data_IF_308800412409
#
_entry.id   IF_308800412409
#
_cell.length_a   1.000
_cell.length_b   1.000
_cell.length_c   1.000
_cell.angle_alpha   90.00
_cell.angle_beta   90.00
_cell.angle_gamma   90.00
#
_symmetry.space_group_name_H-M   'P 1'
#
loop_
_entity.id
_entity.type
_entity.pdbx_description
1 polymer ?
#
# COMPACT_ATOMS: atom_id res chain seq x y z
N UNK A 1 -21.76 53.50 -64.04
CA UNK A 1 -21.30 52.64 -62.54
C UNK A 1 -20.89 51.31 -62.97
N UNK A 2 -19.83 51.40 -62.00
CA UNK A 2 -18.71 49.84 -62.05
C UNK A 2 -19.40 49.45 -61.16
N UNK A 3 -19.05 48.01 -61.46
CA UNK A 3 -19.80 46.75 -60.33
C UNK A 3 -18.16 46.11 -60.44
N UNK A 4 -17.38 46.08 -59.73
CA UNK A 4 -16.35 44.98 -59.30
C UNK A 4 -16.99 44.06 -58.92
N UNK A 5 -16.78 42.74 -58.83
CA UNK A 5 -17.39 41.37 -58.22
C UNK A 5 -15.60 41.24 -57.82
N UNK A 6 -15.35 41.35 -56.57
CA UNK A 6 -14.50 40.73 -55.59
C UNK A 6 -14.72 39.84 -55.22
N UNK A 7 -14.54 38.53 -55.51
CA UNK A 7 -14.36 37.21 -54.90
C UNK A 7 -13.19 36.72 -54.90
N UNK A 8 -12.18 36.94 -53.73
CA UNK A 8 -10.78 36.32 -53.52
C UNK A 8 -11.42 34.92 -52.80
N UNK A 9 -10.57 34.06 -53.05
CA UNK A 9 -10.68 32.54 -52.58
C UNK A 9 -10.13 32.51 -51.27
N UNK A 10 -10.82 31.81 -49.83
CA UNK A 10 -9.31 31.92 -48.83
C UNK A 10 -8.35 31.33 -49.47
N UNK A 11 -7.75 31.58 -49.00
CA UNK A 11 -6.19 31.23 -48.72
C UNK A 11 -6.35 30.25 -47.84
N UNK A 12 -6.36 29.33 -47.76
CA UNK A 12 -5.99 28.17 -47.18
C UNK A 12 -4.72 28.39 -46.34
N UNK A 13 -4.26 28.67 -45.52
CA UNK A 13 -3.13 28.81 -44.14
C UNK A 13 -2.90 27.11 -44.21
N UNK A 14 -1.17 27.11 -44.53
CA UNK A 14 -1.12 25.80 -44.35
C UNK A 14 -0.89 25.15 -42.68
N UNK A 15 -1.83 24.18 -42.13
CA UNK A 15 -1.72 24.02 -40.90
C UNK A 15 0.12 24.01 -40.04
N UNK A 16 0.31 25.15 -39.47
CA UNK A 16 1.22 25.24 -38.73
C UNK A 16 1.39 23.81 -37.52
N UNK A 17 2.24 22.73 -38.35
CA UNK A 17 2.65 21.87 -37.18
C UNK A 17 2.55 22.24 -35.94
N UNK A 18 1.72 22.21 -35.06
CA UNK A 18 1.42 22.20 -33.61
C UNK A 18 3.04 21.20 -32.99
N UNK A 19 4.43 21.72 -33.20
CA UNK A 19 5.47 21.23 -32.17
C UNK A 19 4.90 20.88 -31.39
N UNK A 20 5.59 19.47 -31.52
CA UNK A 20 5.23 18.26 -30.18
C UNK A 20 5.79 19.01 -28.65
N UNK A 21 4.94 19.21 -28.08
CA UNK A 21 5.32 19.63 -26.73
C UNK A 21 6.47 18.60 -26.21
N UNK A 22 7.39 18.70 -25.54
CA UNK A 22 8.76 17.92 -25.15
C UNK A 22 8.00 17.53 -24.23
N UNK A 23 7.62 16.02 -23.66
CA UNK A 23 6.85 14.80 -23.31
C UNK A 23 7.22 15.51 -21.42
N UNK A 24 6.57 15.67 -20.95
CA UNK A 24 6.63 16.41 -19.64
C UNK A 24 6.44 15.11 -18.74
N UNK A 25 8.01 14.55 -18.85
CA UNK A 25 8.29 13.60 -17.50
C UNK A 25 8.32 12.97 -16.30
N UNK A 26 6.90 14.55 -15.93
CA UNK A 26 6.47 14.78 -14.00
C UNK A 26 4.76 14.61 -13.87
N UNK A 27 4.59 14.22 -12.78
CA UNK A 27 3.35 14.02 -12.36
C UNK A 27 2.70 15.52 -11.86
N UNK A 28 3.68 16.08 -11.62
CA UNK A 28 3.19 17.82 -11.51
C UNK A 28 4.24 18.51 -11.93
N UNK A 29 5.87 18.83 -11.68
CA UNK A 29 7.04 18.99 -12.18
C UNK A 29 8.12 18.52 -11.33
N UNK A 30 9.05 18.76 -11.53
CA UNK A 30 10.62 18.34 -10.77
C UNK A 30 10.84 18.44 -9.51
N UNK A 31 10.65 19.23 -9.06
CA UNK A 31 10.98 19.56 -7.64
C UNK A 31 9.76 18.93 -6.89
N UNK A 32 8.71 19.34 -6.82
CA UNK A 32 7.29 18.37 -6.15
C UNK A 32 7.18 16.84 -6.46
N UNK A 33 7.71 16.65 -7.79
CA UNK A 33 7.71 15.01 -7.93
C UNK A 33 8.99 14.74 -6.97
N UNK A 34 10.44 15.23 -6.65
CA UNK A 34 10.93 14.85 -6.33
C UNK A 34 11.02 14.84 -4.56
N UNK A 35 9.99 16.06 -4.05
CA UNK A 35 10.18 16.09 -2.41
C UNK A 35 8.77 15.14 -1.89
N UNK A 36 7.98 15.16 -3.19
CA UNK A 36 6.60 13.71 -2.40
C UNK A 36 6.36 12.52 -2.99
N UNK A 37 7.32 12.33 -4.44
CA UNK A 37 7.10 11.02 -4.67
C UNK A 37 8.49 10.47 -4.84
N UNK A 38 9.85 10.60 -5.34
CA UNK A 38 10.86 9.95 -5.70
C UNK A 38 11.97 10.09 -4.44
N UNK A 39 12.13 11.44 -4.08
CA UNK A 39 13.04 11.38 -2.97
C UNK A 39 12.86 11.77 -1.62
N UNK A 40 11.65 11.73 -1.16
CA UNK A 40 10.85 12.13 0.05
C UNK A 40 11.81 11.05 1.00
N UNK A 41 12.10 9.57 0.92
CA UNK A 41 12.89 8.71 1.83
C UNK A 41 14.20 9.77 2.38
N UNK A 42 14.90 10.54 1.15
CA UNK A 42 16.08 10.62 1.55
C UNK A 42 15.77 12.20 2.84
N UNK A 43 14.35 12.68 2.75
CA UNK A 43 14.04 13.84 3.94
C UNK A 43 13.09 13.22 5.06
N UNK A 44 13.01 12.38 4.90
CA UNK A 44 12.25 11.51 5.97
C UNK A 44 12.98 10.93 7.17
N UNK A 45 14.51 10.52 6.72
CA UNK A 45 15.53 9.86 7.45
C UNK A 45 15.92 11.03 7.99
N UNK A 46 16.34 12.01 8.45
CA UNK A 46 17.00 12.94 8.85
C UNK A 46 15.70 13.77 10.24
N UNK A 47 14.87 14.03 9.40
CA UNK A 47 13.49 14.22 10.46
C UNK A 47 13.29 12.80 11.51
N UNK A 48 13.52 11.50 11.11
CA UNK A 48 13.50 10.78 12.01
C UNK A 48 14.35 10.86 12.75
N UNK A 49 15.58 10.66 12.09
CA UNK A 49 16.80 11.05 13.48
C UNK A 49 16.27 11.96 14.53
N UNK A 50 15.84 13.11 14.08
CA UNK A 50 15.64 14.33 14.58
C UNK A 50 14.63 13.71 16.24
N UNK A 51 12.96 13.01 15.41
CA UNK A 51 12.35 12.53 16.29
C UNK A 51 12.86 11.68 17.10
N UNK A 52 13.60 10.81 16.51
CA UNK A 52 14.48 9.65 17.88
C UNK A 52 15.22 10.31 19.09
N UNK A 53 15.96 11.30 18.87
CA UNK A 53 16.38 12.07 19.93
C UNK A 53 15.98 12.60 21.09
N UNK A 54 14.19 12.98 20.45
CA UNK A 54 13.71 13.06 21.78
C UNK A 54 12.18 12.53 22.24
N UNK A 55 11.86 11.89 21.74
CA UNK A 55 10.91 10.49 21.25
C UNK A 55 11.36 9.10 21.42
N UNK A 56 10.66 8.60 22.19
CA UNK A 56 11.17 7.01 21.81
C UNK A 56 10.68 6.38 20.98
N UNK A 57 10.97 5.31 20.21
CA UNK A 57 10.69 4.26 19.37
C UNK A 57 9.02 4.00 19.05
N UNK A 58 8.53 3.64 20.17
CA UNK A 58 7.26 3.47 20.61
C UNK A 58 6.37 4.76 20.57
N UNK A 59 6.43 5.92 21.17
CA UNK A 59 5.90 7.66 20.94
C UNK A 59 5.30 7.90 19.50
N UNK A 60 6.98 7.16 18.95
CA UNK A 60 6.99 7.80 17.38
C UNK A 60 5.69 6.91 15.97
N UNK A 61 6.06 5.58 16.56
CA UNK A 61 5.08 4.58 16.03
C UNK A 61 3.96 4.75 16.98
N UNK A 62 3.72 5.25 17.76
CA UNK A 62 1.81 5.30 17.92
C UNK A 62 1.40 6.72 17.33
N UNK A 63 2.28 7.61 17.14
CA UNK A 63 1.90 8.63 16.84
C UNK A 63 1.95 8.74 14.87
N UNK A 64 3.03 8.01 14.52
CA UNK A 64 2.26 7.27 12.74
C UNK A 64 1.05 6.14 12.68
N UNK A 65 1.39 5.67 13.68
CA UNK A 65 0.27 4.70 13.23
C UNK A 65 -1.03 5.40 13.57
N UNK A 66 -1.56 6.19 13.82
CA UNK A 66 -2.52 6.77 14.61
C UNK A 66 -2.87 7.84 13.86
N UNK A 67 -1.83 8.90 13.35
CA UNK A 67 -2.48 9.94 12.32
C UNK A 67 -1.79 10.00 10.89
N UNK A 68 -0.87 8.90 10.49
CA UNK A 68 -0.03 8.80 9.41
C UNK A 68 -1.25 7.72 8.95
N UNK A 69 -0.57 6.22 9.39
CA UNK A 69 -1.99 4.50 8.78
C UNK A 69 -3.22 5.07 9.04
N UNK A 70 -3.91 5.69 10.64
CA UNK A 70 -5.44 5.38 10.29
C UNK A 70 -5.68 6.75 9.68
N UNK A 71 -5.43 7.73 9.86
CA UNK A 71 -5.44 8.69 9.33
C UNK A 71 -5.88 9.20 8.00
N UNK A 72 -4.63 8.75 7.16
CA UNK A 72 -4.82 8.43 5.88
C UNK A 72 -5.76 7.53 5.25
N UNK A 73 -6.32 6.76 5.79
CA UNK A 73 -7.80 5.85 5.44
C UNK A 73 -8.81 7.18 5.09
N UNK A 74 -8.88 8.43 5.33
CA UNK A 74 -9.97 9.33 5.79
C UNK A 74 -9.73 9.84 4.19
N UNK A 75 -9.19 10.13 3.65
CA UNK A 75 -9.29 10.49 2.18
C UNK A 75 -9.73 9.30 0.94
N UNK A 76 -9.43 8.22 1.33
CA UNK A 76 -10.51 6.97 0.64
C UNK A 76 -11.81 7.07 0.79
N UNK A 77 -12.09 7.03 1.99
CA UNK A 77 -13.56 7.35 2.58
C UNK A 77 -14.50 8.47 2.05
N UNK A 78 -13.68 9.36 1.86
CA UNK A 78 -13.89 10.59 1.72
C UNK A 78 -14.62 10.58 -0.06
N UNK A 79 -13.76 10.08 -0.56
CA UNK A 79 -13.99 9.77 -2.46
C UNK A 79 -15.03 8.62 -2.04
N UNK A 80 -14.88 7.35 -1.99
CA UNK A 80 -15.84 6.36 -1.95
C UNK A 80 -17.72 6.89 -1.79
N UNK A 81 -17.94 7.57 -0.35
CA UNK A 81 -18.95 8.30 -0.75
C UNK A 81 -19.39 9.46 -0.73
N UNK A 82 -18.57 10.61 -1.10
CA UNK A 82 -18.90 11.64 -1.05
C UNK A 82 -18.71 12.04 -3.01
N UNK A 83 -18.48 11.09 -3.65
CA UNK A 83 -18.75 11.39 -5.11
C UNK A 83 -19.69 10.06 -5.43
N UNK A 84 -20.77 10.99 -5.41
CA UNK A 84 -22.00 10.02 -6.10
C UNK A 84 -21.79 9.46 -7.15
N UNK A 85 -21.47 9.38 -8.45
CA UNK A 85 -21.11 9.05 -9.62
C UNK A 85 -20.52 7.84 -9.51
N UNK A 86 -19.29 7.64 -8.07
CA UNK A 86 -18.37 7.05 -8.25
C UNK A 86 -19.40 5.78 -7.12
N UNK A 87 -19.87 6.09 -6.17
CA UNK A 87 -20.65 5.81 -5.45
C UNK A 87 -21.72 4.50 -5.99
N UNK A 88 -22.70 5.61 -7.08
CA UNK A 88 -23.87 4.56 -7.66
C UNK A 88 -22.85 3.55 -8.70
N UNK A 89 -21.83 4.11 -9.21
CA UNK A 89 -21.32 2.94 -10.44
C UNK A 89 -20.71 1.37 -9.16
N UNK A 90 -20.10 2.01 -8.11
CA UNK A 90 -20.11 0.87 -7.32
C UNK A 90 -20.66 0.65 -6.11
N UNK A 91 -22.08 1.00 -5.86
CA UNK A 91 -22.90 0.42 -4.84
C UNK A 91 -22.78 -0.40 -3.63
N UNK A 92 -22.85 -1.31 -4.54
CA UNK A 92 -22.92 -2.67 -3.76
C UNK A 92 -21.32 -3.34 -3.23
N UNK A 93 -20.40 -2.69 -3.93
CA UNK A 93 -18.99 -2.63 -3.80
C UNK A 93 -18.82 -2.19 -2.20
N UNK A 94 -19.46 -0.70 -2.09
CA UNK A 94 -19.07 0.31 -1.24
C UNK A 94 -20.04 0.14 0.18
N UNK A 95 -21.33 -1.06 0.23
CA UNK A 95 -21.85 -1.62 0.98
C UNK A 95 -21.43 -2.61 1.53
N UNK A 96 -21.29 -4.13 0.57
CA UNK A 96 -21.10 -5.29 1.02
C UNK A 96 -20.03 -5.74 1.80
N UNK A 97 -18.47 -4.59 0.95
CA UNK A 97 -17.06 -4.89 1.70
C UNK A 97 -17.04 -4.13 2.94
N UNK A 98 -17.26 -3.29 3.55
CA UNK A 98 -17.44 -2.79 4.52
C UNK A 98 -18.30 -3.30 5.44
N UNK A 99 -19.45 -3.75 5.25
CA UNK A 99 -20.36 -4.85 6.35
C UNK A 99 -19.67 -5.93 6.70
N UNK A 100 -18.89 -6.56 5.35
CA UNK A 100 -18.39 -7.79 5.68
C UNK A 100 -16.49 -7.56 6.69
N UNK A 101 -16.09 -6.63 5.98
CA UNK A 101 -14.83 -6.33 6.74
C UNK A 101 -14.79 -6.15 7.90
N UNK A 102 -15.94 -5.23 8.61
CA UNK A 102 -16.50 -5.20 9.71
C UNK A 102 -16.70 -5.78 10.43
N UNK A 103 -17.81 -6.87 10.24
CA UNK A 103 -17.77 -8.05 11.12
C UNK A 103 -17.09 -8.79 11.06
N UNK A 104 -16.10 -9.50 10.46
CA UNK A 104 -15.16 -10.43 10.18
C UNK A 104 -14.08 -9.73 11.18
N UNK A 105 -13.65 -8.34 10.59
CA UNK A 105 -12.53 -7.98 12.20
C UNK A 105 -12.75 -7.80 13.65
N UNK A 106 -13.70 -7.86 13.73
CA UNK A 106 -14.70 -7.50 15.14
C UNK A 106 -14.59 -8.92 15.61
N UNK A 107 -15.15 -9.71 14.90
CA UNK A 107 -15.23 -10.78 15.23
C UNK A 107 -13.89 -11.74 15.59
N UNK A 108 -13.02 -11.41 14.82
CA UNK A 108 -11.99 -12.06 14.82
C UNK A 108 -11.34 -11.34 16.34
N UNK A 109 -10.68 -10.19 16.20
CA UNK A 109 -10.68 -9.36 17.57
C UNK A 109 -11.47 -10.34 18.71
N UNK A 110 -12.33 -9.84 18.64
CA UNK A 110 -13.79 -10.46 19.66
C UNK A 110 -13.20 -12.10 20.55
N UNK A 111 -12.97 -12.89 19.28
CA UNK A 111 -12.89 -14.26 20.11
C UNK A 111 -11.38 -14.51 19.64
N UNK A 112 -10.46 -13.23 19.82
CA UNK A 112 -8.93 -13.61 20.11
C UNK A 112 -8.31 -14.58 18.86
N UNK A 113 -8.85 -14.13 17.71
CA UNK A 113 -8.15 -15.30 16.33
C UNK A 113 -7.43 -14.38 15.72
N UNK A 114 -6.25 -15.13 15.62
CA UNK A 114 -4.70 -14.27 15.27
C UNK A 114 -4.39 -14.39 13.68
N UNK A 115 -5.41 -15.43 13.32
CA UNK A 115 -5.16 -15.33 11.74
C UNK A 115 -5.74 -13.70 11.05
N UNK A 116 -6.08 -13.06 11.31
CA UNK A 116 -6.70 -11.43 10.79
C UNK A 116 -5.59 -10.61 10.72
N UNK A 117 -4.42 -10.87 11.64
CA UNK A 117 -3.19 -10.21 11.76
C UNK A 117 -2.23 -10.17 10.46
N UNK A 118 -2.07 -11.61 10.08
CA UNK A 118 -1.28 -12.06 8.88
C UNK A 118 -2.17 -11.62 7.35
N UNK A 119 -3.48 -11.69 7.45
CA UNK A 119 -4.30 -10.93 6.90
C UNK A 119 -3.76 -9.47 6.41
N UNK A 120 -3.98 -8.98 7.29
CA UNK A 120 -4.10 -6.92 7.49
C UNK A 120 -2.26 -7.05 6.79
N UNK A 121 -1.62 -7.79 7.45
CA UNK A 121 0.11 -7.46 7.12
C UNK A 121 0.28 -8.09 5.81
N UNK A 122 0.31 -9.24 4.90
CA UNK A 122 0.03 -9.10 3.72
C UNK A 122 -0.38 -8.62 2.65
N UNK A 123 -1.83 -8.12 3.30
CA UNK A 123 -2.88 -7.29 2.13
C UNK A 123 -1.90 -5.73 2.35
N UNK A 124 -1.01 -5.37 3.41
CA UNK A 124 -0.86 -4.01 3.86
C UNK A 124 0.61 -4.18 2.61
N UNK A 125 1.17 -4.97 2.66
CA UNK A 125 2.82 -5.41 1.97
C UNK A 125 2.38 -4.99 0.34
N UNK A 126 0.69 -6.04 -0.38
CA UNK A 126 0.36 -5.69 -1.43
C UNK A 126 -0.19 -4.52 -1.83
N UNK A 127 -0.73 -3.84 -0.38
CA UNK A 127 -0.68 -2.31 -1.17
C UNK A 127 0.24 -1.27 -1.36
N UNK A 128 1.42 -1.72 -0.30
CA UNK A 128 2.12 -0.43 -0.62
C UNK A 128 2.75 -1.02 -1.79
N UNK A 129 3.28 -1.94 -2.38
CA UNK A 129 3.31 -2.49 -3.42
C UNK A 129 2.93 -1.93 -4.68
N UNK A 130 1.79 -2.26 -4.93
CA UNK A 130 0.83 -1.74 -5.48
C UNK A 130 0.31 -0.54 -5.55
N UNK A 131 0.63 0.92 -4.70
CA UNK A 131 0.82 2.17 -5.03
C UNK A 131 2.22 2.53 -5.50
N UNK A 132 3.34 2.00 -5.73
CA UNK A 132 4.53 1.78 -6.42
C UNK A 132 4.59 1.78 -7.53
N UNK A 133 3.33 0.66 -7.63
CA UNK A 133 3.34 0.08 -9.23
C UNK A 133 2.51 1.09 -9.93
N UNK A 134 1.62 1.53 -9.02
CA UNK A 134 0.45 3.10 -9.75
C UNK A 134 1.44 4.07 -10.31
N UNK A 135 2.07 4.38 -9.33
CA UNK A 135 3.12 5.58 -9.71
C UNK A 135 3.87 5.18 -11.04
N UNK A 136 4.67 4.19 -11.38
CA UNK A 136 5.10 3.44 -12.78
C UNK A 136 3.88 4.11 -13.63
N UNK A 137 3.06 3.09 -13.56
CA UNK A 137 1.62 3.54 -14.56
C UNK A 137 1.77 5.01 -14.97
N UNK A 138 1.66 5.92 -13.59
CA UNK A 138 1.63 7.52 -13.97
C UNK A 138 2.49 7.84 -14.71
N UNK A 139 3.71 7.77 -14.44
CA UNK A 139 5.01 7.95 -15.07
C UNK A 139 5.23 7.76 -16.38
N UNK A 140 4.95 6.11 -16.95
CA UNK A 140 4.88 5.44 -18.21
C UNK A 140 3.93 6.52 -19.52
N UNK A 141 2.71 6.97 -18.42
CA UNK A 141 1.40 7.38 -18.95
C UNK A 141 2.45 9.08 -19.72
N UNK A 142 2.75 9.70 -18.73
CA UNK A 142 3.25 11.06 -19.22
C UNK A 142 4.45 10.46 -19.90
N UNK A 143 5.02 9.68 -20.18
CA UNK A 143 5.50 9.57 -21.60
C UNK A 143 5.08 8.43 -22.85
N UNK A 144 4.01 8.43 -22.62
CA UNK A 144 3.05 7.15 -23.67
C UNK A 144 3.43 6.13 -23.88
N UNK A 145 4.30 5.46 -22.66
CA UNK A 145 4.20 4.19 -22.74
C UNK A 145 3.36 3.31 -22.20
N UNK A 146 3.02 2.36 -23.37
CA UNK A 146 1.74 1.17 -23.12
C UNK A 146 1.74 0.10 -23.49
N UNK A 147 3.19 -0.30 -23.32
CA UNK A 147 4.17 -1.61 -23.84
C UNK A 147 3.63 -2.91 -22.79
N UNK A 148 3.12 -3.95 -22.98
CA UNK A 148 2.11 -4.82 -21.95
C UNK A 148 3.33 -5.40 -21.45
N UNK A 149 4.19 -5.69 -21.88
CA UNK A 149 5.69 -6.07 -21.23
C UNK A 149 6.12 -5.41 -20.39
N UNK A 150 6.37 -4.10 -20.45
CA UNK A 150 6.95 -3.17 -19.66
C UNK A 150 5.96 -3.25 -18.24
N UNK A 151 4.85 -2.91 -18.63
CA UNK A 151 3.91 -2.91 -17.99
C UNK A 151 3.83 -4.59 -16.81
N UNK A 152 4.17 -5.70 -17.04
CA UNK A 152 4.42 -6.86 -16.43
C UNK A 152 5.82 -7.26 -15.82
N UNK A 153 6.71 -6.53 -16.34
CA UNK A 153 8.26 -6.46 -15.58
C UNK A 153 8.20 -5.61 -14.87
N UNK A 154 7.56 -4.27 -14.57
CA UNK A 154 7.33 -3.18 -13.50
C UNK A 154 6.57 -3.92 -12.78
N UNK A 155 5.16 -4.88 -12.61
CA UNK A 155 4.42 -5.10 -11.99
C UNK A 155 5.42 -6.09 -10.75
N UNK A 156 6.25 -7.11 -11.27
CA UNK A 156 6.92 -8.37 -11.21
C UNK A 156 8.20 -7.63 -10.51
N UNK A 157 8.68 -6.68 -10.91
CA UNK A 157 9.52 -6.07 -10.08
C UNK A 157 9.14 -5.57 -8.60
N UNK A 158 8.43 -4.75 -8.68
CA UNK A 158 7.50 -4.45 -7.47
C UNK A 158 7.35 -5.33 -6.63
N UNK A 159 6.55 -6.63 -7.01
CA UNK A 159 6.14 -7.86 -6.55
C UNK A 159 6.91 -8.63 -5.89
N UNK A 160 8.24 -8.88 -6.50
CA UNK A 160 9.00 -9.78 -6.21
C UNK A 160 10.09 -8.95 -5.18
N UNK A 161 10.62 -8.24 -5.14
CA UNK A 161 11.00 -6.70 -3.99
C UNK A 161 10.57 -6.59 -2.87
N UNK A 162 9.31 -6.31 -3.39
CA UNK A 162 8.64 -6.00 -1.62
C UNK A 162 8.51 -7.32 -0.59
N UNK A 163 8.26 -8.58 -1.94
CA UNK A 163 7.43 -9.70 -0.72
C UNK A 163 9.15 -10.25 -0.23
N UNK A 164 10.26 -10.14 -1.23
CA UNK A 164 11.87 -10.46 -0.87
C UNK A 164 12.28 -9.61 0.67
N UNK A 165 12.00 -8.31 0.48
CA UNK A 165 12.20 -7.84 1.53
C UNK A 165 11.60 -8.55 3.62
N UNK A 166 10.04 -8.71 2.85
CA UNK A 166 10.04 -9.33 4.21
C UNK A 166 10.09 -10.91 4.20
N UNK A 167 10.58 -11.73 3.71
CA UNK A 167 10.84 -13.19 2.96
C UNK A 167 11.90 -12.99 4.16
N UNK A 168 13.20 -12.45 3.14
CA UNK A 168 13.92 -12.19 3.90
C UNK A 168 14.76 -11.50 5.16
N UNK A 169 13.71 -10.98 5.86
CA UNK A 169 13.71 -10.15 7.13
C UNK A 169 13.57 -10.74 8.28
N UNK A 170 14.40 -11.33 9.45
CA UNK A 170 14.53 -11.94 10.36
C UNK A 170 12.89 -11.31 11.22
N UNK A 171 13.10 -10.21 11.49
CA UNK A 171 12.18 -9.98 12.34
C UNK A 171 10.57 -9.95 11.88
N UNK A 172 10.78 -9.77 10.60
CA UNK A 172 9.08 -10.24 9.53
C UNK A 172 8.71 -11.15 9.58
N UNK A 173 9.74 -12.33 9.87
CA UNK A 173 9.42 -13.62 9.63
C UNK A 173 9.11 -14.47 10.72
N UNK A 174 10.29 -13.62 11.80
CA UNK A 174 9.52 -14.37 13.50
C UNK A 174 8.21 -13.67 13.52
N UNK A 175 7.65 -12.51 13.10
CA UNK A 175 6.72 -12.06 13.68
C UNK A 175 5.32 -13.14 12.42
N UNK A 176 5.88 -12.69 11.47
CA UNK A 176 4.91 -14.21 10.37
C UNK A 176 4.72 -15.45 11.05
N UNK A 177 5.84 -15.98 11.43
CA UNK A 177 5.79 -17.41 11.96
C UNK A 177 5.02 -17.48 13.06
N UNK A 178 5.04 -16.18 14.15
CA UNK A 178 4.49 -16.81 15.18
C UNK A 178 2.67 -16.23 14.94
N UNK A 179 2.20 -14.94 14.40
CA UNK A 179 1.14 -15.20 13.96
C UNK A 179 0.34 -16.87 13.42
N UNK A 180 1.90 -17.07 12.25
CA UNK A 180 0.82 -18.52 11.72
C UNK A 180 0.73 -19.64 13.19
N UNK A 181 1.76 -20.02 13.27
CA UNK A 181 1.75 -21.13 14.85
C UNK A 181 0.79 -20.41 15.60
N UNK A 182 0.72 -19.20 15.78
CA UNK A 182 -0.62 -18.79 17.29
C UNK A 182 -1.89 -18.70 16.10
N UNK A 183 -2.05 -19.60 15.23
CA UNK A 183 -3.74 -19.54 14.01
C UNK A 183 -3.54 -21.03 14.12
N UNK A 184 -2.71 -21.62 15.21
CA UNK A 184 -2.45 -23.39 15.06
C UNK A 184 -2.18 -23.46 13.47
N UNK A 185 -1.34 -22.67 12.48
CA UNK A 185 -0.76 -23.14 11.15
C UNK A 185 0.14 -24.54 11.57
N UNK A 186 0.44 -25.12 10.36
CA UNK A 186 1.35 -26.21 10.80
C UNK A 186 2.84 -25.86 10.90
N UNK A 187 3.90 -26.83 11.20
CA UNK A 187 4.59 -26.84 12.01
C UNK A 187 5.95 -26.31 9.86
N UNK A 188 6.17 -25.34 10.08
CA UNK A 188 7.33 -25.20 7.66
C UNK A 188 8.62 -26.12 8.63
N UNK A 189 9.03 -26.80 7.83
CA UNK A 189 10.24 -27.83 8.30
C UNK A 189 11.14 -26.15 7.82
N UNK A 190 12.66 -25.81 8.44
CA UNK A 190 13.33 -25.39 8.21
C UNK A 190 14.07 -24.60 6.90
N UNK A 191 14.27 -25.90 6.01
CA UNK A 191 14.77 -26.38 4.39
C UNK A 191 13.40 -25.84 3.75
N UNK A 192 12.44 -26.07 4.15
CA UNK A 192 11.43 -24.96 2.96
C UNK A 192 11.36 -23.60 3.07
N UNK A 193 11.43 -23.14 4.67
CA UNK A 193 12.19 -21.69 4.38
C UNK A 193 12.99 -21.37 4.02
N UNK A 194 13.83 -21.95 4.01
CA UNK A 194 15.61 -21.90 2.81
C UNK A 194 15.06 -21.95 1.90
N UNK A 195 14.45 -22.94 1.61
CA UNK A 195 14.28 -23.14 -0.26
C UNK A 195 13.27 -21.76 -0.94
N UNK A 196 12.30 -21.51 0.24
CA UNK A 196 11.63 -20.17 0.02
C UNK A 196 12.58 -19.10 -0.35
N UNK A 197 13.05 -18.60 0.77
CA UNK A 197 14.39 -17.80 0.81
C UNK A 197 15.30 -17.28 -0.54
N UNK A 198 15.97 -18.22 -0.80
CA UNK A 198 16.48 -18.92 -2.15
C UNK A 198 15.85 -18.51 -3.32
N UNK A 199 14.39 -19.09 -3.28
CA UNK A 199 13.53 -18.95 -4.67
C UNK A 199 13.64 -17.44 -4.39
N UNK A 200 13.15 -16.76 -3.65
CA UNK A 200 13.05 -14.92 -3.61
C UNK A 200 13.97 -15.02 -4.12
N UNK A 201 15.49 -14.67 -3.65
CA UNK A 201 16.90 -13.91 -4.50
C UNK A 201 16.73 -14.83 -5.60
N UNK A 202 16.58 -15.96 -5.96
CA UNK A 202 16.91 -16.26 -7.25
C UNK A 202 15.90 -15.89 -8.04
N UNK A 203 14.42 -15.22 -7.95
CA UNK A 203 13.06 -14.89 -8.93
C UNK A 203 13.42 -13.49 -8.80
N UNK A 204 13.84 -12.65 -8.12
CA UNK A 204 14.75 -10.99 -7.70
C UNK A 204 15.57 -11.23 -8.65
N UNK A 205 16.53 -12.00 -9.00
CA UNK A 205 17.73 -11.62 -9.67
C UNK A 205 17.19 -11.41 -10.82
N UNK A 206 16.06 -12.95 -11.58
CA UNK A 206 15.90 -13.24 -12.79
C UNK A 206 15.30 -11.57 -13.21
N UNK A 207 13.59 -11.25 -12.73
CA UNK A 207 12.93 -10.10 -12.80
C UNK A 207 13.85 -9.02 -13.14
N UNK A 208 15.03 -8.43 -11.95
CA UNK A 208 15.33 -7.26 -12.22
C UNK A 208 16.71 -7.39 -13.79
N UNK A 209 16.81 -8.62 -13.92
CA UNK A 209 17.84 -8.92 -15.22
C UNK A 209 17.00 -9.07 -16.50
N UNK A 210 15.54 -9.08 -16.59
CA UNK A 210 14.64 -9.11 -17.33
C UNK A 210 13.94 -7.60 -17.44
N UNK A 211 13.86 -6.66 -16.46
CA UNK A 211 13.36 -5.39 -16.44
C UNK A 211 14.44 -4.43 -16.78
N UNK A 212 15.76 -4.63 -16.37
CA UNK A 212 17.06 -3.93 -17.08
C UNK A 212 16.97 -4.26 -18.44
N UNK A 213 17.23 -5.17 -19.11
CA UNK A 213 17.60 -5.78 -20.19
C UNK A 213 16.53 -4.98 -21.17
N UNK A 214 14.93 -4.99 -20.84
CA UNK A 214 14.21 -4.39 -21.55
C UNK A 214 13.59 -2.84 -21.39
N UNK A 215 14.45 -2.42 -20.07
CA UNK A 215 14.41 -0.73 -19.86
C UNK A 215 15.40 -0.09 -20.97
N UNK A 216 16.39 -1.00 -21.02
CA UNK A 216 17.49 -0.28 -21.85
C UNK A 216 17.27 -0.93 -23.15
N UNK A 217 16.45 -1.78 -23.44
CA UNK A 217 16.41 -2.19 -24.93
C UNK A 217 14.95 -1.03 -25.43
N UNK A 218 14.17 -0.46 -24.87
CA UNK A 218 12.95 0.48 -24.58
C UNK A 218 13.75 1.99 -24.91
N UNK A 219 14.81 2.06 -24.32
CA UNK A 219 15.68 3.30 -24.19
C UNK A 219 16.25 3.67 -25.70
N UNK A 220 16.47 2.59 -26.13
CA UNK A 220 17.35 2.64 -28.03
C UNK A 220 15.81 2.68 -28.57
N UNK A 221 14.67 2.75 -28.69
CA UNK A 221 13.24 3.03 -29.37
C UNK A 221 12.75 4.09 -29.20
N UNK A 222 12.38 4.35 -29.93
CA UNK A 222 11.30 5.86 -30.10
C UNK A 222 10.43 6.35 -29.30
N UNK A 223 9.95 5.15 -28.57
CA UNK A 223 9.10 5.10 -26.64
C UNK A 223 10.12 4.63 -25.95
N UNK A 224 10.58 5.95 -26.13
CA UNK A 224 11.61 5.72 -24.26
C UNK A 224 11.00 5.25 -22.93
N UNK A 225 11.34 4.79 -21.99
CA UNK A 225 10.84 4.77 -20.53
C UNK A 225 11.12 6.41 -19.98
N UNK A 226 9.59 6.50 -18.90
CA UNK A 226 9.99 7.50 -18.22
C UNK A 226 11.56 7.05 -17.39
N UNK A 227 12.78 8.12 -17.42
CA UNK A 227 13.71 8.00 -16.45
C UNK A 227 13.42 8.07 -14.87
N UNK A 228 12.12 9.37 -14.56
CA UNK A 228 11.90 9.60 -13.21
C UNK A 228 11.36 8.02 -12.78
N UNK A 229 10.81 7.00 -13.21
CA UNK A 229 9.90 5.82 -12.83
C UNK A 229 11.80 5.13 -12.27
N UNK A 230 12.22 4.92 -12.78
CA UNK A 230 13.91 3.69 -12.39
C UNK A 230 13.91 4.62 -10.96
N UNK A 231 14.27 5.76 -10.68
CA UNK A 231 14.71 6.12 -9.82
C UNK A 231 13.27 6.57 -8.58
N UNK A 232 12.33 6.76 -9.16
CA UNK A 232 11.51 6.22 -8.22
C UNK A 232 11.02 4.69 -7.60
N UNK A 233 11.46 3.78 -8.54
CA UNK A 233 11.22 2.15 -8.55
C UNK A 233 12.87 1.79 -7.41
N UNK A 234 14.17 2.43 -7.74
CA UNK A 234 15.19 2.50 -7.15
C UNK A 234 15.05 2.48 -5.40
N UNK A 235 14.38 4.40 -4.75
CA UNK A 235 14.35 4.95 -4.01
C UNK A 235 13.34 4.00 -2.83
N UNK A 236 11.79 3.68 -3.64
CA UNK A 236 11.10 2.94 -2.74
C UNK A 236 11.27 1.74 -2.66
N UNK A 237 12.13 0.75 -3.48
CA UNK A 237 12.57 -0.35 -3.29
C UNK A 237 13.78 -0.24 -2.21
N UNK A 238 14.60 0.77 -2.42
CA UNK A 238 16.09 -0.02 -1.59
C UNK A 238 15.03 0.80 -0.23
N UNK A 239 14.03 2.19 0.17
CA UNK A 239 13.71 2.43 1.27
C UNK A 239 13.26 1.52 2.12
N UNK A 240 12.18 0.76 1.53
CA UNK A 240 10.96 -0.92 2.00
C UNK A 240 12.40 -1.71 2.52
N UNK A 241 13.11 -2.17 1.93
CA UNK A 241 14.46 -3.02 2.27
C UNK A 241 14.89 -2.15 3.62
N UNK A 242 15.40 -1.12 3.29
CA UNK A 242 16.15 -0.30 4.49
C UNK A 242 15.24 -0.27 5.62
N UNK A 243 14.13 0.08 5.52
CA UNK A 243 12.68 -0.37 6.49
C UNK A 243 12.67 -1.63 7.23
N UNK A 244 12.40 -3.00 6.46
CA UNK A 244 12.41 -4.10 6.86
C UNK A 244 13.74 -4.96 7.45
N UNK A 245 14.75 -4.43 6.78
CA UNK A 245 15.94 -5.29 6.88
C UNK A 245 17.24 -4.66 7.67
N UNK A 246 17.37 -3.63 7.49
CA UNK A 246 18.85 -2.69 8.13
C UNK A 246 18.29 -1.76 9.52
N UNK A 247 16.80 -1.44 9.61
CA UNK A 247 16.23 -0.65 11.07
C UNK A 247 16.29 -1.71 11.82
N UNK A 248 17.14 -1.95 12.76
CA UNK A 248 17.55 -2.54 14.29
C UNK A 248 15.59 -2.51 14.87
N UNK A 249 14.78 -1.84 14.91
CA UNK A 249 14.04 -1.58 15.54
C UNK A 249 12.37 -1.89 14.73
N UNK A 250 11.55 -2.75 14.59
CA UNK A 250 10.59 -2.68 13.99
C UNK A 250 9.63 -1.50 13.84
N UNK A 251 9.80 -1.20 14.75
CA UNK A 251 8.29 -0.33 14.85
C UNK A 251 8.33 1.71 14.07
N UNK A 252 10.28 1.27 14.30
CA UNK A 252 11.42 2.61 13.58
C UNK A 252 10.50 2.46 12.16
N UNK A 253 11.04 1.07 11.47
CA UNK A 253 11.01 0.59 10.43
C UNK A 253 9.48 0.73 9.87
N UNK A 254 8.77 -0.01 10.54
CA UNK A 254 7.24 0.33 9.86
C UNK A 254 6.62 1.85 9.98
N UNK A 255 6.85 2.67 11.03
CA UNK A 255 6.52 4.17 10.55
C UNK A 255 7.33 4.89 9.46
N UNK A 256 8.73 4.60 9.68
CA UNK A 256 9.29 4.96 8.49
C UNK A 256 8.82 5.11 6.93
N UNK A 257 8.39 3.64 6.62
CA UNK A 257 7.79 3.43 5.47
C UNK A 257 6.36 4.33 5.60
N UNK A 258 5.36 3.77 6.63
CA UNK A 258 4.44 4.59 6.62
C UNK A 258 4.26 6.19 6.18
N UNK A 259 4.96 6.80 6.99
CA UNK A 259 5.44 8.50 6.77
C UNK A 259 5.76 8.40 5.28
N UNK A 260 6.74 7.50 4.73
CA UNK A 260 6.74 7.84 2.90
C UNK A 260 5.21 7.31 2.23
N UNK A 261 4.72 6.18 2.62
CA UNK A 261 3.60 5.93 1.89
C UNK A 261 2.51 6.70 2.04
N UNK A 262 2.31 7.48 2.87
CA UNK A 262 1.27 9.04 3.45
C UNK A 262 1.58 9.45 2.63
N UNK A 263 2.63 10.21 2.41
CA UNK A 263 3.63 11.46 1.53
C UNK A 263 2.87 11.17 0.54
N UNK A 264 3.34 10.11 -0.19
CA UNK A 264 2.81 9.99 -1.65
C UNK A 264 1.37 10.21 -2.04
N UNK A 265 0.39 8.78 -1.04
CA UNK A 265 -0.62 8.81 -1.31
C UNK A 265 -1.58 10.28 -0.71
N UNK A 266 -1.39 11.08 0.06
CA UNK A 266 -2.23 12.35 0.72
C UNK A 266 -1.56 13.27 -0.78
N UNK A 267 -0.40 13.31 -1.05
CA UNK A 267 -0.41 14.05 -2.10
C UNK A 267 -1.09 14.05 -3.33
N UNK A 268 -0.85 12.82 -3.74
CA UNK A 268 -1.09 11.95 -5.03
C UNK A 268 -3.27 11.71 -4.69
N UNK A 269 -3.89 12.13 -3.86
CA UNK A 269 -5.80 11.87 -3.71
C UNK A 269 -5.86 12.93 -3.55
N UNK A 270 -4.83 14.35 -2.92
CA UNK A 270 -5.38 15.74 -3.11
C UNK A 270 -5.03 16.12 -4.69
N UNK A 271 -4.18 16.11 -5.06
CA UNK A 271 -4.37 16.54 -6.43
C UNK A 271 -5.67 15.67 -7.60
N UNK A 272 -5.19 14.47 -7.09
CA UNK A 272 -7.00 13.79 -7.72
C UNK A 272 -8.13 14.26 -7.59
N UNK A 273 -8.51 14.63 -6.63
CA UNK A 273 -9.92 15.51 -6.09
C UNK A 273 -9.42 16.73 -6.41
N UNK A 274 -8.74 17.53 -6.58
CA UNK A 274 -8.72 18.94 -7.08
C UNK A 274 -9.11 19.08 -8.25
N UNK A 275 -8.00 18.77 -8.88
CA UNK A 275 -8.13 18.33 -10.28
C UNK A 275 -9.90 18.06 -11.03
N UNK A 276 -10.25 16.74 -10.45
CA UNK A 276 -11.50 16.33 -10.44
C UNK A 276 -12.86 17.33 -10.33
N UNK A 277 -13.07 17.68 -8.77
CA UNK A 277 -13.07 18.77 -8.96
C UNK A 277 -13.39 20.68 -9.45
N UNK A 278 -12.28 20.89 -10.04
CA UNK A 278 -11.92 21.79 -11.44
C UNK A 278 -12.51 21.31 -12.52
N UNK A 279 -12.70 20.23 -13.18
CA UNK A 279 -13.12 19.67 -14.46
C UNK A 279 -14.31 19.23 -14.50
N UNK A 280 -15.20 18.34 -13.37
CA UNK A 280 -16.18 17.95 -13.46
C UNK A 280 -17.15 19.20 -12.68
N UNK A 281 -18.21 19.43 -13.06
CA UNK A 281 -18.82 19.89 -12.93
C UNK A 281 -20.12 19.31 -12.07
N UNK A 282 -20.26 17.73 -12.46
CA UNK A 282 -21.43 16.63 -11.45
C UNK A 282 -20.84 16.63 -9.90
N UNK A 283 -19.80 17.04 -9.67
CA UNK A 283 -19.38 16.87 -8.30
C UNK A 283 -20.09 17.29 -6.99
N UNK A 284 -20.61 16.73 -6.15
CA UNK A 284 -21.34 17.34 -5.05
C UNK A 284 -21.02 18.59 -4.11
N UNK A 285 -21.58 18.99 -3.54
CA UNK A 285 -21.34 20.70 -3.12
C UNK A 285 -19.98 20.14 -1.57
N UNK A 286 -20.30 19.44 -0.97
CA UNK A 286 -19.37 18.62 -0.05
C UNK A 286 -17.66 18.63 -0.32
N UNK A 287 -17.85 17.62 -1.89
CA UNK A 287 -16.33 17.69 -2.27
C UNK A 287 -15.66 18.55 -3.04
N UNK A 288 -16.91 19.59 -3.44
CA UNK A 288 -16.28 20.83 -4.07
C UNK A 288 -15.91 22.12 -3.17
N UNK A 289 -16.25 22.02 -1.87
CA UNK A 289 -15.76 22.55 -0.50
C UNK A 289 -14.74 22.44 -0.25
N UNK A 290 -14.48 21.17 0.20
CA UNK A 290 -13.30 20.45 0.43
C UNK A 290 -12.16 20.67 -0.17
N UNK A 291 -12.10 20.38 -1.38
CA UNK A 291 -11.06 20.54 -2.28
C UNK A 291 -10.88 21.06 -3.26
N UNK A 292 -11.70 22.54 -3.37
CA UNK A 292 -11.53 23.68 -3.82
C UNK A 292 -10.17 24.06 -3.23
N UNK A 293 -9.44 25.31 -4.32
CA UNK A 293 -8.09 26.05 -4.46
C UNK A 293 -8.35 26.59 -3.14
N UNK A 294 -7.70 26.58 -2.04
CA UNK A 294 -7.55 27.22 -0.47
C UNK A 294 -6.73 26.62 0.07
N UNK A 295 -5.78 27.45 0.66
CA UNK A 295 -4.78 26.83 1.52
C UNK A 295 -5.22 26.69 2.72
N UNK A 296 -6.01 27.33 3.54
CA UNK A 296 -6.89 26.86 4.43
C UNK A 296 -7.83 25.81 4.43
N UNK A 297 -8.27 24.90 3.02
CA UNK A 297 -8.89 23.78 3.08
C UNK A 297 -8.09 22.71 3.14
N UNK A 298 -6.56 22.81 2.90
CA UNK A 298 -5.26 21.75 2.89
C UNK A 298 -5.27 21.80 4.61
N UNK A 299 -5.26 22.59 5.65
CA UNK A 299 -5.45 22.79 6.81
C UNK A 299 -6.56 22.06 7.17
N UNK A 300 -7.67 22.25 7.01
CA UNK A 300 -9.13 22.01 7.12
C UNK A 300 -8.64 19.84 7.03
N UNK A 301 -8.16 19.52 5.55
CA UNK A 301 -8.39 18.67 5.64
C UNK A 301 -7.02 17.59 6.24
N UNK A 302 -6.15 18.20 6.65
CA UNK A 302 -5.50 18.02 7.43
C UNK A 302 -5.70 17.93 8.76
N UNK A 303 -6.85 18.50 9.43
CA UNK A 303 -6.83 18.32 10.70
C UNK A 303 -8.40 17.39 10.58
N UNK A 304 -8.94 17.06 9.70
CA UNK A 304 -9.79 15.70 9.50
C UNK A 304 -9.04 14.74 10.13
N UNK A 305 -8.19 14.10 8.91
CA UNK A 305 -7.16 13.34 8.82
C UNK A 305 -6.63 13.22 10.19
N UNK A 306 -6.16 13.91 11.12
CA UNK A 306 -5.49 14.01 12.30
C UNK A 306 -6.86 13.50 13.28
N UNK A 307 -7.99 14.43 12.80
CA UNK A 307 -9.44 14.16 13.77
C UNK A 307 -9.46 12.61 13.97
N UNK A 308 -9.83 12.51 12.16
CA UNK A 308 -9.79 10.58 12.34
C UNK A 308 -8.96 9.70 12.84
N UNK A 309 -7.66 10.10 12.92
CA UNK A 309 -6.36 9.15 13.45
C UNK A 309 -6.49 9.28 14.78
N UNK A 310 -6.82 10.26 15.49
CA UNK A 310 -7.35 10.46 17.04
C UNK A 310 -8.12 9.00 17.72
N UNK A 311 -9.06 8.50 16.81
CA UNK A 311 -9.33 7.30 17.05
C UNK A 311 -8.26 5.89 17.45
N UNK A 312 -7.42 5.86 16.78
CA UNK A 312 -6.52 4.75 16.70
C UNK A 312 -6.04 5.30 18.20
N UNK A 313 -5.32 6.36 18.50
CA UNK A 313 -5.04 6.91 19.49
C UNK A 313 -5.49 6.75 20.84
N UNK A 314 -6.61 7.17 20.89
CA UNK A 314 -7.60 6.74 22.19
C UNK A 314 -7.54 4.99 22.33
N UNK A 315 -8.04 4.54 20.91
CA UNK A 315 -8.69 2.52 20.97
C UNK A 315 -6.92 2.40 21.81
N UNK A 316 -5.69 2.54 21.77
CA UNK A 316 -4.49 2.73 22.29
C UNK A 316 -3.96 2.45 23.64
N UNK A 317 -5.20 3.83 24.82
CA UNK A 317 -4.68 4.02 25.93
C UNK A 317 -6.24 3.56 26.55
N UNK A 318 -7.19 2.72 26.32
CA UNK A 318 -8.13 2.07 26.44
C UNK A 318 -7.87 1.13 27.16
N UNK A 319 -8.52 0.68 29.10
CA UNK A 319 -8.43 -0.41 29.71
C UNK A 319 -9.36 -1.23 29.65
N UNK A 320 -10.35 -0.98 28.80
CA UNK A 320 -12.08 -1.83 28.81
C UNK A 320 -11.30 -2.76 27.80
N UNK A 321 -10.87 -3.89 28.02
CA UNK A 321 -10.80 -4.88 27.00
C UNK A 321 -11.59 -5.33 25.79
N UNK A 322 -13.03 -5.27 26.23
CA UNK A 322 -14.09 -5.39 25.52
C UNK A 322 -14.20 -4.17 24.23
N UNK A 323 -14.00 -3.22 24.92
CA UNK A 323 -14.11 -1.99 24.34
C UNK A 323 -13.00 -2.26 22.87
N UNK A 324 -11.81 -2.20 23.23
CA UNK A 324 -10.14 -2.56 22.84
C UNK A 324 -10.77 -3.45 21.83
N UNK A 325 -11.29 -4.47 21.98
CA UNK A 325 -11.39 -5.52 21.35
C UNK A 325 -12.27 -5.22 20.09
N UNK A 326 -13.05 -4.05 20.15
CA UNK A 326 -14.13 -4.11 19.71
C UNK A 326 -13.25 -3.24 18.45
N UNK A 327 -13.11 -1.68 19.02
CA UNK A 327 -12.50 -0.66 18.35
C UNK A 327 -11.34 -1.07 17.63
N UNK A 328 -10.27 -1.93 17.77
CA UNK A 328 -8.88 -2.90 17.45
C UNK A 328 -10.21 -3.32 15.92
N UNK A 329 -10.69 -3.77 16.12
CA UNK A 329 -11.32 -4.86 14.66
C UNK A 329 -12.01 -3.41 14.06
N UNK A 330 -12.48 -2.51 14.29
CA UNK A 330 -12.86 -1.36 13.48
C UNK A 330 -12.03 -0.53 13.11
N UNK A 331 -10.60 -0.25 14.01
CA UNK A 331 -9.21 0.40 13.01
C UNK A 331 -9.00 -1.00 11.99
N UNK A 332 -9.18 -1.89 11.93
CA UNK A 332 -8.44 -3.17 11.25
C UNK A 332 -9.57 -3.48 10.01
N UNK A 333 -10.69 -3.63 10.27
CA UNK A 333 -11.41 -2.58 9.20
C UNK A 333 -11.45 -1.74 8.61
N UNK A 334 -11.15 -0.97 9.20
CA UNK A 334 -10.52 0.86 8.14
C UNK A 334 -9.62 0.66 7.43
N UNK A 335 -8.46 0.00 8.00
CA UNK A 335 -7.06 -0.31 7.40
C UNK A 335 -7.20 -1.46 5.65
N UNK A 336 -8.18 -2.20 6.12
CA UNK A 336 -8.31 -3.13 5.17
C UNK A 336 -9.60 -2.80 4.06
N UNK A 337 -10.34 -1.64 4.49
CA UNK A 337 -11.16 -0.75 3.46
C UNK A 337 -10.07 0.09 2.44
N UNK A 338 -9.50 1.05 3.53
CA UNK A 338 -8.63 1.51 2.93
C UNK A 338 -7.67 1.12 1.56
N UNK A 339 -7.15 0.01 2.15
CA UNK A 339 -6.48 -0.98 0.81
C UNK A 339 -7.42 -1.58 -0.54
N UNK A 340 -8.65 -1.68 0.25
CA UNK A 340 -9.54 -2.11 -1.19
C UNK A 340 -9.87 -0.73 -1.81
N UNK A 341 -10.47 0.06 -1.24
CA UNK A 341 -10.89 1.34 -1.99
C UNK A 341 -9.37 2.15 -2.74
N UNK A 342 -8.12 2.31 -2.03
CA UNK A 342 -7.11 2.53 -3.15
C UNK A 342 -7.07 1.57 -4.76
N UNK A 343 -7.76 0.40 -4.25
CA UNK A 343 -7.29 -0.55 -5.83
C UNK A 343 -8.76 0.46 -6.71
N UNK A 344 -9.53 1.42 -5.92
CA UNK A 344 -10.06 2.19 -7.63
C UNK A 344 -9.01 3.12 -7.74
N UNK A 345 -8.42 3.74 -7.35
CA UNK A 345 -6.86 4.84 -7.42
C UNK A 345 -6.36 4.76 -8.48
N UNK A 346 -5.71 3.28 -8.47
CA UNK A 346 -4.31 3.13 -9.08
C UNK A 346 -5.05 2.06 -10.37
N UNK A 347 -6.45 2.27 -10.70
CA UNK A 347 -6.50 1.72 -12.27
C UNK A 347 -5.98 3.03 -13.45
N UNK A 348 -4.87 3.20 -13.30
CA UNK A 348 -4.64 4.34 -14.42
C UNK A 348 -5.33 3.89 -15.90
N UNK A 349 -5.58 2.40 -16.20
CA UNK A 349 -6.04 2.17 -17.24
C UNK A 349 -7.47 3.13 -17.68
N UNK A 350 -8.25 3.41 -16.66
CA UNK A 350 -9.69 3.65 -17.11
C UNK A 350 -9.39 5.33 -17.67
N UNK A 351 -9.90 5.68 -18.45
CA UNK A 351 -10.13 7.18 -19.04
C UNK A 351 -10.55 8.34 -18.02
N UNK A 352 -11.67 8.10 -16.85
CA UNK A 352 -11.64 9.37 -15.85
C UNK A 352 -10.50 8.94 -15.02
N UNK A 353 -9.88 7.97 -14.49
CA UNK A 353 -9.00 7.76 -13.67
C UNK A 353 -7.65 9.17 -14.54
N UNK A 354 -7.52 8.32 -15.95
CA UNK A 354 -6.00 9.40 -16.00
C UNK A 354 -6.61 10.56 -16.75
N UNK A 355 -7.64 11.30 -16.81
CA UNK A 355 -8.51 12.68 -16.76
C UNK A 355 -8.25 13.22 -15.69
N UNK A 356 -8.58 12.67 -14.63
CA UNK A 356 -8.77 13.35 -13.25
C UNK A 356 -7.26 12.99 -12.69
N UNK A 357 -6.07 12.74 -13.71
CA UNK A 357 -4.64 12.55 -13.39
C UNK A 357 -3.76 13.64 -13.86
N UNK A 358 -5.13 14.17 -14.90
CA UNK A 358 -4.29 14.74 -16.09
C UNK A 358 -3.59 14.48 -17.15
N UNK A 359 -3.88 12.77 -17.38
CA UNK A 359 -3.50 12.28 -18.34
C UNK A 359 -4.40 11.97 -19.54
N UNK A 360 -3.72 11.91 -20.71
CA UNK A 360 -4.62 12.05 -21.74
C UNK A 360 -4.81 10.75 -22.60
N UNK A 361 -5.96 9.99 -22.85
CA UNK A 361 -6.24 8.74 -23.44
C UNK A 361 -6.95 8.11 -22.24
N UNK A 362 -6.95 6.50 -22.33
CA UNK A 362 -7.53 5.51 -21.57
C UNK A 362 -8.51 4.52 -22.36
N UNK A 363 -9.11 3.54 -21.91
CA UNK A 363 -9.93 2.59 -22.50
C UNK A 363 -10.87 2.98 -21.66
N UNK A 364 -12.31 3.24 -22.50
CA UNK A 364 -13.75 3.53 -22.03
C UNK A 364 -14.01 2.83 -20.87
N UNK A 365 -14.61 3.89 -19.75
CA UNK A 365 -15.20 2.71 -18.40
C UNK A 365 -16.14 1.86 -18.98
N UNK A 366 -15.21 0.41 -18.41
CA UNK A 366 -15.92 -0.62 -18.70
C UNK A 366 -17.14 -0.56 -16.97
N UNK A 367 -18.54 -0.26 -17.49
CA UNK A 367 -19.24 -0.64 -16.77
C UNK A 367 -19.06 -1.73 -16.82
N UNK A 368 -19.53 -2.78 -15.60
CA UNK A 368 -19.68 -4.12 -15.16
C UNK A 368 -20.69 -4.83 -16.10
N UNK A 369 -20.67 -4.38 -17.63
CA UNK A 369 -21.34 -5.43 -18.38
C UNK A 369 -21.69 -6.74 -18.12
N UNK A 370 -23.05 -7.31 -17.65
CA UNK A 370 -23.17 -8.85 -17.29
C UNK A 370 -23.43 -8.46 -15.49
N UNK A 371 -24.15 -8.31 -15.08
CA UNK A 371 -24.37 -8.50 -13.29
C UNK A 371 -23.85 -9.75 -12.93
N UNK A 372 -24.41 -10.67 -13.54
CA UNK A 372 -23.83 -12.51 -13.07
C UNK A 372 -22.09 -12.45 -13.28
N UNK A 373 -21.65 -12.00 -14.50
CA UNK A 373 -20.19 -12.64 -14.82
C UNK A 373 -19.39 -11.91 -13.76
N UNK A 374 -19.53 -10.58 -13.91
CA UNK A 374 -18.65 -9.45 -13.39
C UNK A 374 -18.63 -9.46 -11.30
N UNK A 375 -19.95 -10.09 -11.46
CA UNK A 375 -20.14 -10.04 -9.95
C UNK A 375 -19.85 -11.84 -8.93
N UNK A 376 -19.67 -12.43 -9.61
CA UNK A 376 -19.29 -13.95 -9.56
C UNK A 376 -17.91 -14.16 -9.31
N UNK A 377 -17.19 -13.46 -10.42
CA UNK A 377 -15.85 -13.35 -10.45
C UNK A 377 -15.24 -12.12 -9.24
N UNK A 378 -15.96 -11.27 -9.15
CA UNK A 378 -15.77 -10.64 -7.65
C UNK A 378 -15.92 -11.07 -6.61
N UNK A 379 -16.92 -12.07 -5.99
CA UNK A 379 -17.16 -12.27 -5.01
C UNK A 379 -16.31 -14.23 -5.23
N UNK A 380 -15.70 -14.86 -6.03
CA UNK A 380 -14.58 -15.94 -6.06
C UNK A 380 -13.32 -15.19 -5.59
N UNK A 381 -13.20 -14.10 -6.06
CA UNK A 381 -11.77 -13.38 -5.75
C UNK A 381 -11.74 -13.11 -3.90
N UNK A 382 -13.00 -12.70 -3.01
CA UNK A 382 -13.11 -12.27 -1.85
C UNK A 382 -13.42 -13.53 -1.26
N UNK A 383 -13.99 -14.68 -1.84
CA UNK A 383 -13.91 -16.02 -1.18
C UNK A 383 -12.41 -16.39 -1.25
N UNK A 384 -11.65 -16.19 -2.25
CA UNK A 384 -10.24 -16.99 -2.16
C UNK A 384 -9.23 -16.00 -1.19
N UNK A 385 -9.53 -14.63 -1.22
CA UNK A 385 -8.91 -13.92 -0.45
C UNK A 385 -8.89 -13.91 1.00
N UNK A 386 -10.06 -13.84 1.30
CA UNK A 386 -10.77 -13.52 2.63
C UNK A 386 -11.38 -14.95 3.09
N UNK A 387 -12.69 -15.60 2.17
CA UNK A 387 -13.03 -16.27 3.19
C UNK A 387 -12.44 -17.80 3.80
N UNK A 388 -11.58 -18.28 2.68
CA UNK A 388 -10.82 -19.64 2.66
C UNK A 388 -9.75 -19.24 3.35
N UNK A 389 -9.19 -18.69 3.46
CA UNK A 389 -7.87 -18.17 4.54
C UNK A 389 -8.01 -17.75 5.59
N UNK A 390 -9.33 -17.12 6.22
CA UNK A 390 -9.36 -16.58 7.13
C UNK A 390 -10.31 -17.98 7.96
N UNK A 391 -11.05 -18.73 7.20
CA UNK A 391 -12.01 -19.96 7.80
C UNK A 391 -10.69 -20.93 7.48
N UNK A 392 -9.95 -21.26 7.18
CA UNK A 392 -8.92 -22.35 7.54
C UNK A 392 -7.99 -21.52 8.93
N UNK A 393 -7.85 -20.40 8.84
CA UNK A 393 -6.95 -19.85 10.12
C UNK A 393 -7.60 -20.35 11.43
N UNK A 394 -8.94 -19.34 11.55
CA UNK A 394 -10.19 -19.78 12.51
C UNK A 394 -10.11 -21.68 12.88
N UNK A 395 -10.37 -22.40 11.68
CA UNK A 395 -10.36 -23.84 11.91
C UNK A 395 -8.65 -24.27 12.98
N UNK A 396 -7.62 -23.67 11.73
CA UNK A 396 -6.41 -24.13 12.66
C UNK A 396 -6.24 -23.94 14.06
N UNK A 397 -7.02 -22.73 14.51
CA UNK A 397 -6.79 -22.22 15.89
C UNK A 397 -7.90 -22.89 16.87
N UNK A 398 -8.62 -23.26 16.38
CA UNK A 398 -9.34 -23.87 17.07
C UNK A 398 -9.21 -25.16 17.48
N UNK A 399 -8.74 -25.54 16.45
CA UNK A 399 -8.33 -27.40 16.37
C UNK A 399 -6.94 -27.90 16.42
N UNK A 400 -6.28 -27.23 16.48
CA UNK A 400 -4.43 -27.06 16.50
C UNK A 400 -3.67 -26.07 16.90
N UNK A 401 -4.31 -25.66 17.91
CA UNK A 401 -3.81 -24.78 18.93
C UNK A 401 -2.02 -24.74 19.59
N UNK A 402 -1.04 -24.35 19.09
CA UNK A 402 0.05 -25.12 19.67
C UNK A 402 0.90 -24.12 21.06
N UNK A 403 1.28 -24.76 21.85
CA UNK A 403 1.42 -23.69 23.36
C UNK A 403 2.70 -23.13 22.65
N UNK A 404 2.54 -21.96 23.87
CA UNK A 404 3.61 -20.75 23.29
C UNK A 404 5.09 -21.59 23.55
N UNK A 405 5.46 -22.36 24.63
CA UNK A 405 6.78 -22.92 24.71
C UNK A 405 7.00 -23.75 23.03
N UNK A 406 6.51 -24.38 22.93
CA UNK A 406 6.67 -25.07 21.52
C UNK A 406 6.70 -23.98 20.10
N UNK A 407 5.95 -23.37 20.08
CA UNK A 407 5.84 -22.09 19.16
C UNK A 407 7.02 -21.30 19.20
N UNK A 408 7.50 -20.93 20.03
CA UNK A 408 8.72 -20.23 19.89
C UNK A 408 10.18 -20.92 20.08
N UNK A 409 10.07 -22.03 20.51
CA UNK A 409 11.11 -23.36 20.03
C UNK A 409 10.78 -23.52 18.12
N UNK A 410 9.92 -23.34 17.27
CA UNK A 410 9.69 -23.56 16.06
C UNK A 410 10.49 -22.93 15.28
N UNK A 411 9.94 -21.45 16.11
CA UNK A 411 10.81 -19.90 15.43
C UNK A 411 12.20 -20.22 15.58
N UNK A 412 12.53 -20.55 16.75
CA UNK A 412 14.21 -20.46 16.88
C UNK A 412 15.08 -21.90 15.73
N UNK A 413 14.33 -22.54 15.44
CA UNK A 413 14.61 -23.78 14.92
C UNK A 413 14.68 -23.49 13.43
N UNK A 414 13.52 -22.53 13.10
CA UNK A 414 13.53 -21.24 11.45
C UNK A 414 14.35 -20.58 11.53
N UNK A 415 14.85 -19.84 12.14
CA UNK A 415 15.33 -18.40 12.18
C UNK A 415 16.22 -18.72 13.39
N UNK A 416 17.61 -19.99 13.43
CA UNK A 416 18.35 -19.33 14.65
C UNK A 416 19.18 -18.50 14.41
N UNK A 417 19.21 -17.46 13.69
CA UNK A 417 20.23 -16.24 14.09
C UNK A 417 19.40 -14.74 14.77
N UNK A 418 18.85 -14.51 15.43
CA UNK A 418 18.96 -13.18 15.89
C UNK A 418 18.18 -13.42 17.61
N UNK A 419 18.78 -12.47 18.31
CA UNK A 419 18.19 -11.90 19.47
C UNK A 419 16.90 -12.28 19.94
N UNK A 420 15.65 -11.38 19.30
CA UNK A 420 14.42 -11.60 19.43
C UNK A 420 13.53 -13.07 19.60
N UNK A 421 13.93 -13.93 18.70
CA UNK A 421 13.40 -14.91 18.74
C UNK A 421 14.21 -16.02 20.12
N UNK A 422 15.39 -15.90 20.71
CA UNK A 422 16.24 -16.79 21.15
C UNK A 422 15.56 -15.55 22.70
N UNK A 423 15.02 -14.64 23.18
CA UNK A 423 14.76 -14.12 24.02
C UNK A 423 13.51 -14.46 24.58
N UNK A 424 12.80 -14.68 23.13
CA UNK A 424 10.75 -15.23 22.83
C UNK A 424 10.79 -16.59 23.56
N UNK A 425 11.82 -17.45 23.54
CA UNK A 425 12.28 -18.89 23.46
C UNK A 425 12.61 -18.63 25.10
N UNK A 426 13.53 -18.23 25.23
CA UNK A 426 14.21 -18.20 26.79
C UNK A 426 13.15 -17.83 27.62
N UNK A 427 12.00 -16.68 27.47
CA UNK A 427 10.81 -16.16 28.02
C UNK A 427 9.91 -17.30 28.76
N UNK A 428 9.74 -18.34 27.12
CA UNK A 428 8.32 -19.41 26.97
C UNK A 428 9.29 -20.37 28.61
N UNK A 429 10.69 -20.38 27.96
CA UNK A 429 11.00 -21.53 28.97
C UNK A 429 11.39 -21.27 30.56
N UNK A 430 11.62 -20.02 31.03
CA UNK A 430 11.07 -19.35 32.13
C UNK A 430 9.96 -19.92 33.01
N UNK A 431 8.86 -19.44 32.04
CA UNK A 431 7.55 -19.46 32.30
C UNK A 431 7.27 -20.91 32.54
N UNK A 432 7.84 -21.78 31.72
CA UNK A 432 7.80 -23.24 31.94
C UNK A 432 8.63 -24.14 33.23
N UNK A 433 9.33 -23.46 33.64
CA UNK A 433 10.32 -23.51 34.62
C UNK A 433 11.91 -23.98 34.62
N UNK A 434 11.97 -23.97 33.09
CA UNK A 434 13.14 -24.62 32.47
C UNK A 434 13.91 -23.56 32.54
N UNK A 435 14.42 -23.28 33.92
CA UNK A 435 15.69 -22.07 34.25
C UNK A 435 16.81 -21.98 33.28
N UNK A 436 17.58 -23.18 33.70
CA UNK A 436 19.15 -23.57 32.65
C UNK A 436 19.36 -23.68 30.89
N UNK A 437 17.94 -24.20 30.75
CA UNK A 437 17.58 -23.91 28.96
C UNK A 437 17.21 -22.56 28.83
N UNK A 438 16.54 -21.62 29.81
CA UNK A 438 16.56 -19.89 29.72
C UNK A 438 17.28 -19.29 29.72
N UNK A 439 18.77 -19.62 30.68
CA UNK A 439 20.06 -18.87 30.43
C UNK A 439 20.62 -19.38 29.46
N UNK A 440 20.70 -20.47 28.75
CA UNK A 440 20.86 -20.70 27.56
C UNK A 440 21.21 -20.19 26.41
N UNK A 441 19.28 -19.92 26.35
CA UNK A 441 18.81 -19.12 24.97
C UNK A 441 19.12 -17.23 25.27
N UNK A 442 19.28 -16.78 26.56
CA UNK A 442 19.51 -15.60 26.81
C UNK A 442 21.33 -15.69 26.41
N UNK A 443 21.98 -16.60 26.72
CA UNK A 443 23.39 -15.94 26.35
C UNK A 443 23.60 -16.12 24.49
N UNK A 444 22.76 -16.93 23.80
CA UNK A 444 22.53 -16.54 22.35
C UNK A 444 21.73 -14.94 21.82
N UNK A 445 20.90 -14.37 22.56
CA UNK A 445 20.52 -13.01 22.75
C UNK A 445 21.56 -11.87 22.27
#
# INVERSE_FOLDING_TARGET
MQHVTAFSRPQTVPAVPAGRSRPNLWILNSWRDLILYVATPLLILPVFALAQSRWSPQDIYLFVAAFGAMGHHLPGMIRAYGDRALFERFRWRFILAPLFLLVTCIAFYWWDLKGIILVVFFWGVWHGMMQTYGFCRIYDAKTGSFAGLNRRLDFWLCAIWFAAAVVLSPMRMTDTLDALYSSGGPFIQPWILHAMQRGFVFLALAVSILFVANFVWMSTRAKRPNPVKLVLLITSISFWWYCNNLVSNLLVGIALFEVFHDVQYLSLVWIYNRNRVEKDQNIGGFMRFIFRRSGSLVGLYLGLIFAYGSLAYFNSQLQIETIKRVLTGVVSASTLLHFYYDGFIWKVRESSTRQALGLSGGTAEVSPHGIFHGWVLHGAKWVAAFVVPLGALWIWQVHSSVPALQRTAWIVQDLPVGARQHYEYAKSLYHAGQLDAAAHELDAT
#
